data_IF_376797921267
#
_entry.id   IF_376797921267
#
_cell.length_a   1.000
_cell.length_b   1.000
_cell.length_c   1.000
_cell.angle_alpha   90.00
_cell.angle_beta   90.00
_cell.angle_gamma   90.00
#
_symmetry.space_group_name_H-M   'P 1'
#
loop_
_entity.id
_entity.type
_entity.pdbx_description
1 polymer ?
#
# COMPACT_ATOMS: atom_id res chain seq x y z
N UNK A 1 4.35 -6.70 -21.54
CA UNK A 1 5.98 -6.34 -21.42
C UNK A 1 5.37 -6.17 -20.12
N UNK A 2 6.47 -6.78 -19.45
CA UNK A 2 7.25 -6.34 -18.06
C UNK A 2 8.27 -5.62 -17.52
N UNK A 3 8.65 -5.02 -16.59
CA UNK A 3 9.44 -4.20 -16.41
C UNK A 3 9.64 -4.56 -14.72
N UNK A 4 11.27 -4.61 -14.81
CA UNK A 4 11.79 -4.48 -13.60
C UNK A 4 12.14 -3.35 -12.67
N UNK A 5 11.86 -2.91 -11.58
CA UNK A 5 12.06 -1.82 -10.52
C UNK A 5 12.74 -2.22 -9.41
N UNK A 6 13.86 -1.29 -8.87
CA UNK A 6 14.08 -1.42 -7.62
C UNK A 6 13.16 -1.14 -6.69
N UNK A 7 13.58 -1.68 -5.26
CA UNK A 7 12.47 -0.94 -3.87
C UNK A 7 12.30 0.23 -4.09
N UNK A 8 13.44 1.26 -4.23
CA UNK A 8 13.26 2.85 -3.96
C UNK A 8 12.50 3.13 -5.35
N UNK A 9 12.65 3.02 -6.70
CA UNK A 9 11.87 3.45 -7.81
C UNK A 9 10.40 2.71 -7.50
N UNK A 10 10.24 1.99 -7.25
CA UNK A 10 8.88 1.00 -6.69
C UNK A 10 8.07 1.84 -6.60
N UNK A 11 8.57 1.97 -4.83
CA UNK A 11 8.10 3.14 -3.73
C UNK A 11 7.94 4.42 -3.82
N UNK A 12 9.09 5.07 -4.81
CA UNK A 12 8.47 6.63 -5.63
C UNK A 12 7.42 6.56 -6.28
N UNK A 13 7.36 5.49 -7.28
CA UNK A 13 5.84 5.62 -8.00
C UNK A 13 4.76 5.31 -7.39
N UNK A 14 4.42 4.46 -6.31
CA UNK A 14 3.53 4.18 -5.44
C UNK A 14 3.15 5.60 -4.64
N UNK A 15 4.18 6.22 -3.72
CA UNK A 15 4.08 7.11 -3.48
C UNK A 15 3.33 8.37 -3.93
N UNK A 16 4.37 8.81 -5.06
CA UNK A 16 3.61 9.76 -5.99
C UNK A 16 2.35 9.39 -6.56
N UNK A 17 1.93 8.63 -7.05
CA UNK A 17 0.23 8.05 -7.54
C UNK A 17 -0.46 7.60 -6.21
N UNK A 18 0.03 7.63 -5.19
CA UNK A 18 -0.88 8.06 -3.79
C UNK A 18 -1.17 9.27 -3.81
N UNK A 19 -0.35 10.23 -3.83
CA UNK A 19 -0.49 11.33 -3.84
C UNK A 19 -1.32 12.13 -5.20
N UNK A 20 -0.87 11.48 -6.06
CA UNK A 20 -2.35 12.17 -7.41
C UNK A 20 -3.12 11.63 -6.83
N UNK A 21 -3.97 9.81 -6.27
CA UNK A 21 -4.78 9.60 -6.10
C UNK A 21 -5.65 10.33 -5.01
N UNK A 22 -5.17 11.42 -3.64
CA UNK A 22 -5.93 12.45 -3.10
C UNK A 22 -5.03 12.47 -1.73
N UNK A 23 -4.26 11.16 -1.40
CA UNK A 23 -3.81 11.03 -0.27
C UNK A 23 -2.77 12.20 0.12
N UNK A 24 -2.85 12.20 1.53
CA UNK A 24 -2.01 13.25 2.34
C UNK A 24 -0.54 13.07 2.04
N UNK A 25 0.32 13.68 2.16
CA UNK A 25 1.84 13.09 2.48
C UNK A 25 2.38 12.02 3.31
N UNK A 26 2.23 12.29 4.51
CA UNK A 26 1.86 10.79 5.69
C UNK A 26 1.12 9.57 4.74
N UNK A 27 0.32 9.59 4.51
CA UNK A 27 -0.46 8.61 4.34
C UNK A 27 -0.25 7.72 3.04
N UNK A 28 0.93 9.03 1.77
CA UNK A 28 1.47 8.56 0.83
C UNK A 28 3.01 7.94 1.23
N UNK A 29 3.41 7.86 1.96
CA UNK A 29 4.23 7.94 2.42
C UNK A 29 4.36 5.90 3.14
N UNK A 30 3.10 6.09 4.01
CA UNK A 30 2.39 4.71 4.47
C UNK A 30 2.30 3.55 3.33
N UNK A 31 1.69 3.93 1.41
CA UNK A 31 1.10 3.32 0.77
C UNK A 31 2.65 2.81 0.70
N UNK A 32 3.51 3.59 0.29
CA UNK A 32 5.34 3.04 0.05
C UNK A 32 5.66 1.95 0.46
N UNK A 33 5.65 2.50 2.18
CA UNK A 33 5.92 1.32 3.40
C UNK A 33 5.54 0.41 3.69
N UNK A 34 4.11 -0.31 3.14
CA UNK A 34 3.46 -1.42 2.55
C UNK A 34 3.54 -1.69 1.48
N UNK A 35 4.09 -1.35 0.26
CA UNK A 35 4.67 -1.87 -1.01
C UNK A 35 5.57 -2.40 -0.54
N UNK A 36 6.80 -2.11 0.65
CA UNK A 36 7.84 -2.71 0.81
C UNK A 36 7.57 -4.12 1.45
N UNK A 37 6.66 -3.91 2.23
CA UNK A 37 6.15 -5.30 3.22
C UNK A 37 5.83 -6.14 2.55
N UNK A 38 5.01 -5.73 1.21
CA UNK A 38 4.38 -6.69 0.44
C UNK A 38 5.10 -6.99 -0.79
N UNK A 39 6.59 -6.70 -0.65
CA UNK A 39 7.28 -6.89 -2.02
C UNK A 39 8.07 -8.36 -1.50
N UNK A 40 7.56 -9.07 -0.82
CA UNK A 40 8.36 -10.48 -0.58
C UNK A 40 6.74 -11.45 -1.29
N UNK A 41 5.44 -10.79 -1.52
CA UNK A 41 4.25 -11.66 -1.64
C UNK A 41 4.22 -11.53 -3.10
N UNK A 42 3.40 -12.45 -4.14
CA UNK A 42 2.68 -12.18 -5.21
C UNK A 42 3.83 -11.84 -6.04
N UNK A 43 3.15 -11.88 -7.82
CA UNK A 43 4.67 -11.92 -8.57
C UNK A 43 4.05 -9.89 -9.03
N UNK A 44 3.45 -9.59 -8.68
CA UNK A 44 3.14 -7.83 -8.71
C UNK A 44 2.15 -7.22 -8.04
N UNK A 45 2.70 -6.90 -7.01
CA UNK A 45 2.34 -6.21 -5.70
C UNK A 45 1.98 -4.26 -6.26
N UNK A 46 2.61 -3.48 -7.14
CA UNK A 46 2.11 -2.58 -7.80
C UNK A 46 0.54 -2.42 -8.56
N UNK A 47 0.10 -3.94 -8.84
CA UNK A 47 -0.70 -3.98 -9.52
C UNK A 47 -2.08 -3.35 -8.81
N UNK A 48 -1.99 -4.24 -7.01
CA UNK A 48 -3.03 -3.91 -6.12
C UNK A 48 -2.71 -2.56 -5.92
N UNK A 49 -1.72 -1.53 -5.77
CA UNK A 49 -1.76 -0.49 -5.42
C UNK A 49 -2.93 0.57 -6.35
N UNK A 50 -2.13 0.72 -8.13
CA UNK A 50 -2.85 0.78 -9.50
C UNK A 50 -4.43 0.69 -9.05
N UNK A 51 -5.24 -0.78 -8.56
CA UNK A 51 -6.81 -1.12 -8.71
C UNK A 51 -6.63 -0.24 -7.38
N UNK A 52 -6.78 -0.33 -6.37
CA UNK A 52 -7.18 0.42 -5.19
C UNK A 52 -6.96 1.85 -5.55
N UNK A 53 -6.35 2.20 -6.16
CA UNK A 53 -6.87 4.17 -6.21
C UNK A 53 -7.47 4.18 -7.71
N UNK A 54 -7.76 3.35 -8.22
CA UNK A 54 -8.59 3.30 -8.87
C UNK A 54 -10.13 3.47 -8.96
N UNK A 55 -10.07 4.13 -7.90
CA UNK A 55 -12.02 4.60 -6.99
C UNK A 55 -12.32 5.62 -6.39
N UNK A 56 -12.81 5.84 -5.63
CA UNK A 56 -13.06 7.01 -4.61
C UNK A 56 -12.30 7.01 -3.74
N UNK A 57 -11.53 8.06 -3.15
CA UNK A 57 -10.75 7.85 -1.83
C UNK A 57 -11.28 7.33 -0.56
N UNK A 58 -12.90 7.15 -0.11
CA UNK A 58 -13.66 6.95 0.37
C UNK A 58 -13.57 4.98 0.45
N UNK A 59 -13.27 4.71 2.28
CA UNK A 59 -12.55 3.35 2.51
C UNK A 59 -11.25 3.12 1.95
N UNK A 60 -10.47 3.67 1.52
CA UNK A 60 -8.68 3.58 0.82
C UNK A 60 -7.86 2.65 2.20
N UNK A 61 -7.94 1.43 1.55
CA UNK A 61 -6.74 0.60 2.57
C UNK A 61 -5.90 1.13 3.54
N UNK A 62 -5.24 2.15 2.12
CA UNK A 62 -4.29 2.90 3.09
C UNK A 62 -4.54 3.73 4.28
N UNK A 63 -5.39 4.78 4.33
CA UNK A 63 -6.22 5.37 4.92
C UNK A 63 -6.67 4.20 6.51
N UNK A 64 -7.50 3.48 6.18
CA UNK A 64 -7.65 2.75 6.97
C UNK A 64 -7.06 2.14 7.83
N UNK A 65 -5.87 1.13 7.11
CA UNK A 65 -4.91 0.39 7.26
C UNK A 65 -4.13 1.18 8.60
N UNK A 66 -3.71 2.41 8.03
CA UNK A 66 -2.93 3.50 9.04
C UNK A 66 -3.85 3.94 9.98
N UNK A 67 -4.74 4.37 9.90
CA UNK A 67 -5.79 4.23 11.71
C UNK A 67 -5.92 3.56 12.44
N UNK A 68 -6.32 2.11 12.20
CA UNK A 68 -6.14 1.10 12.75
C UNK A 68 -4.51 0.72 13.36
N UNK A 69 -3.58 0.94 12.74
CA UNK A 69 -2.14 0.73 13.31
C UNK A 69 -1.92 2.04 14.33
N UNK A 70 -2.17 3.08 13.70
CA UNK A 70 -2.13 4.42 15.11
C UNK A 70 -3.02 4.11 16.02
N UNK A 71 -4.26 3.74 16.06
CA UNK A 71 -5.08 3.68 17.46
C UNK A 71 -4.85 2.42 17.41
N UNK A 72 -4.24 1.17 17.37
CA UNK A 72 -3.94 -0.47 18.11
C UNK A 72 -3.83 0.19 19.57
N UNK A 73 -2.53 1.30 20.06
CA UNK A 73 -2.38 0.64 21.15
C UNK A 73 -3.08 1.62 22.08
N UNK A 74 -4.56 2.50 21.43
CA UNK A 74 -5.53 2.89 22.10
C UNK A 74 -6.36 1.72 22.91
N UNK A 75 -7.13 1.62 24.25
CA UNK A 75 -7.98 1.24 24.91
C UNK A 75 -9.29 0.92 24.05
N UNK A 76 -9.52 -0.53 23.68
CA UNK A 76 -10.75 -0.72 23.34
C UNK A 76 -10.94 -0.56 21.97
N UNK A 77 -9.51 -0.45 21.31
CA UNK A 77 -9.26 -0.45 19.80
C UNK A 77 -9.67 -1.50 18.90
N UNK A 78 -9.69 -1.18 17.76
CA UNK A 78 -10.36 -2.81 16.42
C UNK A 78 -9.05 -3.67 16.42
N UNK A 79 -7.78 -3.28 17.15
CA UNK A 79 -7.26 -4.49 17.07
C UNK A 79 -6.83 -5.12 18.70
N UNK A 80 -7.62 -4.18 19.50
CA UNK A 80 -7.52 -5.43 20.86
C UNK A 80 -9.02 -6.18 20.60
N UNK A 81 -10.19 -5.51 20.35
CA UNK A 81 -11.22 -6.38 19.61
C UNK A 81 -11.90 -6.99 19.02
N UNK A 82 -11.57 -6.51 17.27
CA UNK A 82 -12.02 -7.17 16.90
C UNK A 82 -12.94 -6.08 16.21
N UNK A 83 -13.23 -5.47 15.05
CA UNK A 83 -14.20 -4.94 14.25
C UNK A 83 -14.61 -4.97 12.45
N UNK A 84 -15.64 -4.54 12.69
CA UNK A 84 -16.08 -4.75 10.67
C UNK A 84 -15.50 -3.32 10.16
N UNK A 85 -14.89 -3.53 9.03
CA UNK A 85 -14.19 -2.16 8.54
C UNK A 85 -15.11 -1.66 7.39
N UNK A 86 -16.13 -2.98 6.79
CA UNK A 86 -16.52 -2.87 5.70
C UNK A 86 -16.15 -2.80 4.47
N UNK A 87 -16.46 -2.47 3.61
CA UNK A 87 -16.16 -2.91 1.84
C UNK A 87 -14.85 -2.03 1.78
N UNK A 88 -13.98 -2.63 1.56
CA UNK A 88 -12.41 -2.24 0.98
C UNK A 88 -11.95 -2.70 -0.25
N UNK A 89 -11.38 -1.88 -0.94
CA UNK A 89 -10.66 -2.03 -2.34
C UNK A 89 -9.48 -2.66 -2.08
N UNK A 90 -8.48 -3.71 -2.56
CA UNK A 90 -7.79 -4.27 -1.94
C UNK A 90 -7.39 -4.79 -0.80
N UNK A 91 -8.02 -4.98 -0.76
CA UNK A 91 -7.90 -6.25 0.95
C UNK A 91 -6.69 -6.39 1.15
N UNK A 92 -6.25 -6.83 0.40
CA UNK A 92 -4.77 -6.93 0.85
C UNK A 92 -3.56 -5.99 1.25
N UNK A 93 -4.09 -4.88 0.82
CA UNK A 93 -3.25 -3.65 1.35
C UNK A 93 -3.23 -3.42 2.64
N UNK A 94 -4.06 -4.12 3.88
CA UNK A 94 -4.34 -3.82 4.98
C UNK A 94 -3.38 -4.78 5.60
N UNK A 95 -2.36 -5.96 4.84
CA UNK A 95 -1.78 -6.78 5.41
C UNK A 95 -0.90 -6.19 6.20
N UNK A 96 -0.02 -5.12 5.62
CA UNK A 96 1.03 -4.31 6.48
C UNK A 96 0.94 -3.93 7.77
N UNK A 97 -0.29 -3.30 7.58
CA UNK A 97 -0.91 -2.49 9.43
C UNK A 97 -1.48 -3.37 9.84
N UNK A 98 -1.90 -4.44 9.43
CA UNK A 98 -2.52 -5.80 10.66
C UNK A 98 -1.52 -6.21 11.02
N UNK A 99 0.04 -6.83 10.81
CA UNK A 99 0.95 -7.03 11.17
C UNK A 99 1.28 -6.00 12.14
N UNK A 100 1.72 -5.01 11.39
CA UNK A 100 2.48 -4.20 13.01
C UNK A 100 1.17 -3.62 14.07
N UNK A 101 0.05 -3.34 13.35
CA UNK A 101 -1.08 -3.57 15.04
C UNK A 101 -0.63 -4.88 15.65
N UNK A 102 -0.63 -6.07 15.35
CA UNK A 102 -0.84 -6.97 16.21
C UNK A 102 0.37 -7.26 16.80
N UNK A 103 1.65 -6.78 16.11
CA UNK A 103 2.82 -6.67 16.66
C UNK A 103 2.58 -5.69 18.01
N UNK A 104 2.01 -4.68 18.00
CA UNK A 104 1.47 -3.50 19.16
C UNK A 104 0.94 -4.22 19.82
N UNK A 105 -0.24 -4.92 19.99
CA UNK A 105 -1.08 -5.21 20.56
C UNK A 105 -0.53 -6.49 21.00
N UNK A 106 0.21 -6.83 21.06
CA UNK A 106 0.66 -8.47 21.43
C UNK A 106 -0.28 -9.81 21.26
N UNK A 107 -1.32 -9.42 20.07
CA UNK A 107 -2.83 -10.74 20.20
C UNK A 107 -2.34 -10.87 18.28
N UNK A 108 -2.66 -12.25 18.31
CA UNK A 108 -2.57 -12.21 16.65
C UNK A 108 -3.92 -11.49 16.04
N UNK A 109 -4.22 -10.82 14.87
CA UNK A 109 -5.17 -10.72 14.19
C UNK A 109 -5.58 -11.29 13.15
N UNK A 110 -6.89 -11.84 12.92
CA UNK A 110 -7.12 -12.09 11.72
C UNK A 110 -8.07 -11.72 10.55
N UNK A 111 -7.65 -11.18 9.30
CA UNK A 111 -8.71 -11.09 8.52
C UNK A 111 -9.32 -11.53 8.13
N UNK A 112 -10.84 -10.78 7.91
CA UNK A 112 -11.75 -12.18 7.65
C UNK A 112 -12.22 -11.40 6.65
N UNK A 113 -13.09 -12.08 5.14
CA UNK A 113 -13.89 -11.74 4.49
C UNK A 113 -14.81 -12.67 4.16
N UNK A 114 -16.08 -12.37 4.48
CA UNK A 114 -17.21 -12.27 4.52
C UNK A 114 -17.78 -13.33 3.60
N UNK A 115 -17.30 -12.78 2.11
CA UNK A 115 -18.31 -13.23 0.99
C UNK A 115 -17.78 -14.75 0.44
N UNK A 116 -16.55 -14.99 1.07
CA UNK A 116 -15.89 -15.70 0.03
C UNK A 116 -15.41 -16.78 1.48
N UNK A 117 -15.79 -16.53 2.89
CA UNK A 117 -15.22 -16.96 3.99
C UNK A 117 -13.84 -17.36 4.10
N UNK A 118 -12.55 -16.24 3.69
CA UNK A 118 -11.80 -16.66 4.06
C UNK A 118 -11.34 -15.74 5.43
N UNK A 119 -10.49 -16.64 6.20
CA UNK A 119 -9.40 -15.74 7.07
C UNK A 119 -8.44 -16.51 7.10
N UNK A 120 -7.46 -15.30 7.35
CA UNK A 120 -6.09 -14.93 7.21
C UNK A 120 -5.37 -14.94 8.62
N UNK A 121 -4.72 -15.45 9.17
CA UNK A 121 -3.92 -15.08 10.05
C UNK A 121 -3.05 -14.00 9.71
N UNK A 122 -3.11 -13.16 10.01
CA UNK A 122 -1.83 -12.07 9.20
C UNK A 122 -0.63 -11.76 9.78
N UNK A 123 -0.31 -12.80 11.20
CA UNK A 123 1.23 -12.58 11.95
C UNK A 123 2.15 -13.97 11.89
N UNK A 124 1.05 -14.71 10.70
CA UNK A 124 1.57 -16.05 10.34
C UNK A 124 1.79 -15.87 8.98
N UNK A 125 2.42 -17.18 8.36
CA UNK A 125 2.76 -17.18 7.07
C UNK A 125 1.61 -17.41 6.04
N UNK A 126 2.07 -16.20 5.14
CA UNK A 126 0.54 -15.69 4.37
C UNK A 126 -0.13 -17.52 3.80
N UNK A 127 0.94 -18.01 2.92
CA UNK A 127 1.14 -18.92 1.72
C UNK A 127 0.31 -18.71 0.86
N UNK A 128 -0.81 -19.38 0.48
CA UNK A 128 -1.65 -19.29 -0.36
C UNK A 128 -2.77 -18.61 -0.65
N UNK A 129 -3.08 -18.07 0.88
CA UNK A 129 -3.84 -16.98 1.04
C UNK A 129 -3.55 -15.88 0.65
N UNK A 130 -2.40 -15.26 0.51
CA UNK A 130 -2.33 -13.97 -0.79
C UNK A 130 -2.48 -14.06 -1.92
N UNK A 131 -3.00 -14.86 -2.81
CA UNK A 131 -2.72 -15.53 -4.19
C UNK A 131 -4.66 -15.17 -3.72
N UNK A 132 -5.47 -15.73 -2.70
CA UNK A 132 -6.92 -15.43 -2.90
C UNK A 132 -7.14 -14.05 -2.55
N UNK A 133 -6.24 -13.36 -1.78
CA UNK A 133 -6.55 -12.29 -1.23
C UNK A 133 -6.07 -11.14 -1.97
N UNK A 134 -5.23 -11.31 -2.72
CA UNK A 134 -4.71 -10.57 -3.91
C UNK A 134 -5.72 -10.29 -5.25
N UNK A 135 -6.51 -11.72 -5.41
CA UNK A 135 -7.35 -11.61 -6.43
C UNK A 135 -8.77 -10.71 -6.46
N UNK A 136 -9.26 -10.17 -5.04
CA UNK A 136 -10.21 -9.63 -4.87
C UNK A 136 -10.06 -8.07 -4.80
N UNK A 137 -10.86 -7.51 -5.54
CA UNK A 137 -10.94 -6.08 -5.84
C UNK A 137 -11.24 -5.52 -4.67
N UNK A 138 -12.84 -5.87 -4.43
CA UNK A 138 -13.20 -5.31 -3.54
C UNK A 138 -13.83 -6.72 -2.06
N UNK A 139 -14.04 -6.40 -1.10
CA UNK A 139 -14.36 -7.50 -0.33
C UNK A 139 -15.33 -6.51 1.09
N UNK A 140 -16.10 -7.08 1.75
CA UNK A 140 -16.51 -6.73 3.41
C UNK A 140 -15.62 -7.31 4.30
N UNK A 141 -14.69 -6.90 5.01
CA UNK A 141 -13.31 -6.74 5.94
C UNK A 141 -13.88 -7.09 7.17
N UNK A 142 -13.93 -8.17 8.43
CA UNK A 142 -13.97 -7.85 9.46
C UNK A 142 -12.39 -7.91 9.84
N UNK A 143 -12.10 -7.74 11.21
CA UNK A 143 -10.70 -8.12 11.96
C UNK A 143 -10.96 -8.94 13.00
N UNK A 144 -10.86 -10.37 13.60
CA UNK A 144 -11.17 -10.82 14.92
C UNK A 144 -9.63 -10.88 15.63
N UNK A 145 -9.55 -10.46 16.73
CA UNK A 145 -8.46 -10.97 17.57
C UNK A 145 -8.33 -12.67 17.87
N UNK A 146 -6.93 -13.21 18.10
CA UNK A 146 -6.36 -14.17 18.52
C UNK A 146 -6.01 -14.15 19.93
N UNK A 147 -5.25 -15.69 20.04
CA UNK A 147 -4.27 -15.66 21.61
C UNK A 147 -3.39 -14.54 20.94
N UNK A 148 -2.38 -14.92 22.51
CA UNK A 148 -1.11 -14.01 22.28
C UNK A 148 -0.07 -14.41 21.30
N UNK A 149 0.85 -13.66 20.66
CA UNK A 149 1.57 -14.09 19.89
C UNK A 149 3.12 -14.71 20.50
N UNK A 150 3.17 -16.03 20.47
CA UNK A 150 3.68 -16.57 21.20
C UNK A 150 5.08 -17.07 20.23
N UNK A 151 6.48 -15.99 20.72
CA UNK A 151 7.95 -16.39 20.04
C UNK A 151 7.90 -16.59 18.86
N UNK A 152 7.20 -16.58 17.89
CA UNK A 152 7.15 -16.67 16.31
C UNK A 152 8.58 -15.69 16.35
N UNK A 153 9.30 -16.33 14.94
CA UNK A 153 10.40 -15.77 14.89
C UNK A 153 9.79 -14.42 13.92
N UNK A 154 10.40 -12.66 13.94
CA UNK A 154 10.26 -11.92 13.34
C UNK A 154 10.15 -11.98 11.81
N UNK A 155 9.57 -11.75 11.09
CA UNK A 155 10.03 -11.27 9.44
C UNK A 155 10.74 -10.54 9.65
N UNK A 156 12.03 -11.10 9.13
CA UNK A 156 12.86 -10.10 8.23
C UNK A 156 12.39 -9.05 7.22
N UNK A 157 12.57 -8.18 7.09
CA UNK A 157 12.33 -7.42 5.95
C UNK A 157 13.40 -7.67 4.53
N UNK A 158 12.82 -7.96 3.76
CA UNK A 158 14.02 -8.41 2.54
C UNK A 158 13.80 -6.95 1.42
N UNK A 159 15.04 -6.69 0.98
CA UNK A 159 14.99 -6.20 0.03
C UNK A 159 14.33 -6.94 -1.23
N UNK A 160 13.42 -6.22 -2.21
CA UNK A 160 12.97 -6.87 -2.96
C UNK A 160 12.65 -6.36 -4.19
N UNK A 161 13.14 -6.97 -5.17
CA UNK A 161 13.05 -5.97 -6.86
C UNK A 161 11.43 -6.92 -6.92
N UNK A 162 10.94 -5.15 -7.97
CA UNK A 162 9.74 -5.38 -8.22
C UNK A 162 9.58 -5.77 -9.83
N UNK A 163 8.32 -6.23 -9.75
CA UNK A 163 8.27 -6.82 -11.73
C UNK A 163 6.84 -6.64 -11.62
N UNK A 164 6.53 -5.43 -12.51
CA UNK A 164 5.36 -4.95 -13.16
C UNK A 164 4.98 -4.68 -14.02
N UNK A 165 3.67 -4.76 -15.07
CA UNK A 165 3.30 -4.50 -16.36
C UNK A 165 3.59 -3.06 -17.05
N UNK A 166 3.80 -2.72 -17.91
CA UNK A 166 3.86 -1.61 -18.58
C UNK A 166 2.32 -1.01 -18.24
N UNK A 167 1.58 -1.39 -18.29
CA UNK A 167 -0.11 -0.96 -18.05
C UNK A 167 0.00 -0.40 -16.75
N UNK A 168 0.52 -1.47 -15.96
CA UNK A 168 0.26 -0.99 -14.23
C UNK A 168 1.24 0.43 -14.04
N UNK A 169 2.10 0.53 -14.88
CA UNK A 169 3.05 1.32 -14.30
C UNK A 169 2.97 2.53 -15.20
N UNK A 170 2.00 2.71 -16.35
CA UNK A 170 1.39 3.77 -16.48
C UNK A 170 0.15 3.85 -16.21
N UNK A 171 -0.58 3.56 -15.35
CA UNK A 171 -1.98 3.81 -14.59
C UNK A 171 -1.38 4.55 -13.51
N UNK A 172 -0.12 4.11 -12.90
CA UNK A 172 0.41 4.96 -11.56
C UNK A 172 0.99 6.25 -11.77
N UNK A 173 1.30 6.25 -13.44
CA UNK A 173 2.37 7.31 -13.67
C UNK A 173 1.61 8.50 -14.03
N UNK A 174 0.58 7.91 -14.92
CA UNK A 174 -1.14 9.06 -15.01
C UNK A 174 -1.56 9.47 -13.42
N UNK A 175 -1.52 8.75 -12.37
CA UNK A 175 -2.30 8.93 -10.89
C UNK A 175 -0.74 10.29 -10.62
N UNK A 176 0.22 10.09 -10.64
CA UNK A 176 1.36 10.53 -10.00
C UNK A 176 1.29 11.99 -10.62
N UNK A 177 1.49 12.11 -12.23
CA UNK A 177 1.05 13.19 -12.65
C UNK A 177 0.26 14.57 -12.13
N UNK A 178 -0.41 14.26 -11.32
CA UNK A 178 -1.72 15.09 -11.18
C UNK A 178 -1.39 15.84 -10.18
N UNK A 179 0.23 15.60 -9.33
CA UNK A 179 0.46 15.96 -8.49
C UNK A 179 1.63 17.47 -9.18
N UNK A 180 1.97 17.19 -10.48
CA UNK A 180 3.26 18.20 -10.90
C UNK A 180 2.15 19.68 -11.46
N UNK A 181 3.10 20.34 -10.94
CA UNK A 181 2.42 22.04 -11.35
C UNK A 181 2.60 21.87 -13.30
N UNK A 182 1.64 21.99 -13.53
CA UNK A 182 1.94 22.70 -15.15
C UNK A 182 3.15 23.43 -15.47
N UNK A 183 3.63 23.37 -16.80
CA UNK A 183 4.24 23.83 -17.16
C UNK A 183 3.84 24.96 -17.85
N UNK A 184 3.86 26.40 -16.49
CA UNK A 184 3.66 27.89 -17.06
C UNK A 184 4.75 28.12 -18.33
N UNK A 185 3.76 28.72 -19.20
CA UNK A 185 4.80 29.23 -20.59
C UNK A 185 5.88 30.17 -20.61
N UNK A 186 5.81 30.68 -19.29
CA UNK A 186 6.88 31.22 -18.28
C UNK A 186 8.20 30.67 -18.19
N UNK A 187 8.14 29.18 -18.10
CA UNK A 187 8.94 27.73 -17.74
C UNK A 187 9.41 27.85 -18.73
N UNK A 188 8.98 28.03 -19.87
CA UNK A 188 9.24 27.62 -21.56
C UNK A 188 10.15 28.65 -21.95
N UNK A 189 9.96 29.90 -21.80
CA UNK A 189 10.30 31.11 -22.31
C UNK A 189 11.38 31.33 -21.38
N UNK A 190 11.62 31.19 -19.99
CA UNK A 190 12.88 31.23 -19.04
C UNK A 190 14.04 30.28 -19.04
N UNK A 191 14.16 29.50 -20.69
CA UNK A 191 14.69 28.03 -20.80
C UNK A 191 16.16 28.38 -20.19
N UNK A 192 16.27 27.11 -18.96
CA UNK A 192 17.30 26.61 -18.12
C UNK A 192 18.34 26.32 -19.47
N UNK A 193 18.38 27.21 -20.08
CA UNK A 193 19.76 26.68 -21.48
C UNK A 193 20.44 27.68 -21.02
N UNK A 194 22.15 27.22 -21.01
CA UNK A 194 23.28 28.25 -21.04
C UNK A 194 23.65 28.85 -21.92
N UNK A 195 23.04 30.12 -22.23
CA UNK A 195 22.86 30.79 -23.67
C UNK A 195 23.97 32.45 -23.51
N UNK A 196 25.14 31.89 -23.47
CA UNK A 196 26.22 33.01 -23.25
C UNK A 196 27.35 32.11 -23.89
N UNK A 197 26.94 32.33 -25.00
CA UNK A 197 28.74 32.30 -26.03
C UNK A 197 29.45 33.36 -25.59
N UNK A 198 30.38 32.82 -24.71
CA UNK A 198 31.89 33.88 -24.08
C UNK A 198 32.98 33.95 -25.58
N UNK A 199 32.98 34.40 -26.39
CA UNK A 199 33.47 34.83 -27.41
C UNK A 199 34.27 36.05 -27.55
N UNK A 200 35.09 36.54 -27.13
CA UNK A 200 35.86 37.46 -27.20
C UNK A 200 37.77 37.17 -27.04
#
# INVERSE_FOLDING_TARGET
MSVALSQGEATAIVVKAARGFGLSWGLAEEAGWALCQLGQYGNDPLSWFERAFNGPAENCPITIGATLMDHSPLPNSDAQLGGDLGLIRMPILLIPFLRQSAELVGHRLYLCEQANELRIDVTGDLGRHIEQLGSLNIGHIAIKVGSLINNDPPLKPKTCRFHTSMDTLTQLDKLGSRTYVPETEASRMSGAGAGASDND
#
